data_IF_144190304534
#
_entry.id   IF_144190304534
#
_cell.length_a   1.000
_cell.length_b   1.000
_cell.length_c   1.000
_cell.angle_alpha   90.00
_cell.angle_beta   90.00
_cell.angle_gamma   90.00
#
_symmetry.space_group_name_H-M   'P 1'
#
loop_
_entity.id
_entity.type
_entity.pdbx_description
1 polymer ?
#
# COMPACT_ATOMS: atom_id res chain seq x y z
N UNK A 1 -11.53 -14.06 30.15
CA UNK A 1 -11.81 -14.22 28.65
C UNK A 1 -11.68 -13.16 27.98
N UNK A 2 -10.88 -13.01 26.99
CA UNK A 2 -10.73 -12.40 25.85
C UNK A 2 -12.00 -13.09 25.21
N UNK A 3 -12.90 -12.34 24.92
CA UNK A 3 -14.23 -12.23 23.68
C UNK A 3 -13.46 -12.54 22.47
N UNK A 4 -13.66 -13.74 21.94
CA UNK A 4 -13.36 -13.59 20.68
C UNK A 4 -13.69 -12.69 19.48
N UNK A 5 -12.69 -11.86 18.69
CA UNK A 5 -13.13 -10.79 17.80
C UNK A 5 -13.69 -11.40 17.04
N UNK A 6 -15.35 -11.41 17.16
CA UNK A 6 -16.23 -11.64 15.90
C UNK A 6 -15.96 -11.17 14.32
N UNK A 7 -15.30 -12.02 13.57
CA UNK A 7 -15.14 -10.94 12.05
C UNK A 7 -16.07 -10.74 11.48
N UNK A 8 -16.19 -9.81 10.75
CA UNK A 8 -17.44 -8.99 9.62
C UNK A 8 -17.91 -10.48 8.86
N UNK A 9 -18.71 -10.37 8.29
CA UNK A 9 -19.54 -11.20 7.27
C UNK A 9 -17.87 -11.06 6.27
N UNK A 10 -17.80 -12.43 5.38
CA UNK A 10 -16.77 -11.77 3.92
C UNK A 10 -17.68 -10.59 2.66
N UNK A 11 -18.38 -11.17 2.40
CA UNK A 11 -19.48 -10.03 1.67
C UNK A 11 -19.25 -8.77 2.19
N UNK A 12 -19.46 -8.34 3.78
CA UNK A 12 -20.00 -6.69 4.22
C UNK A 12 -18.36 -6.50 4.44
N UNK A 13 -17.28 -7.01 4.76
CA UNK A 13 -15.58 -6.78 4.44
C UNK A 13 -15.62 -6.55 3.74
N UNK A 14 -15.46 -6.92 2.21
CA UNK A 14 -15.31 -6.18 1.09
C UNK A 14 -16.18 -4.86 1.04
N UNK A 15 -17.12 -5.13 0.58
CA UNK A 15 -18.22 -3.66 0.65
C UNK A 15 -17.76 -2.72 1.57
N UNK A 16 -17.41 -2.38 2.63
CA UNK A 16 -16.80 -1.57 3.39
C UNK A 16 -15.27 -1.34 3.38
N UNK A 17 -14.86 -2.49 2.93
CA UNK A 17 -13.66 -1.76 2.57
C UNK A 17 -13.25 -1.12 1.24
N UNK A 18 -14.04 -1.79 -0.16
CA UNK A 18 -14.33 -0.85 -1.06
C UNK A 18 -15.15 0.61 -1.15
N UNK A 19 -16.53 0.63 0.35
CA UNK A 19 -16.43 1.70 0.08
C UNK A 19 -15.04 3.13 0.82
N UNK A 20 -14.55 2.24 1.81
CA UNK A 20 -13.22 2.85 1.89
C UNK A 20 -12.68 3.62 1.64
N UNK A 21 -12.10 3.07 0.55
CA UNK A 21 -11.04 3.34 -1.01
C UNK A 21 -11.84 4.23 -1.46
N UNK A 22 -12.83 3.91 -2.31
CA UNK A 22 -13.95 4.90 -3.03
C UNK A 22 -14.48 6.45 -2.36
N UNK A 23 -14.43 5.79 -0.92
CA UNK A 23 -14.97 7.71 0.00
C UNK A 23 -13.32 8.73 -0.18
N UNK A 24 -12.40 7.71 0.25
CA UNK A 24 -10.93 7.64 -0.10
C UNK A 24 -10.78 8.99 -1.07
N UNK A 25 -10.57 8.36 -2.21
CA UNK A 25 -11.01 8.88 -3.65
C UNK A 25 -11.42 9.61 -4.18
N UNK A 26 -12.48 9.85 -3.27
CA UNK A 26 -13.35 11.14 -3.58
C UNK A 26 -13.15 12.25 -2.94
N UNK A 27 -12.68 11.78 -1.63
CA UNK A 27 -12.38 12.79 -1.14
C UNK A 27 -11.23 14.08 -1.62
N UNK A 28 -10.17 12.98 -2.01
CA UNK A 28 -8.94 13.54 -2.57
C UNK A 28 -9.52 14.29 -3.99
N UNK A 29 -10.35 13.80 -4.81
CA UNK A 29 -10.78 14.50 -5.92
C UNK A 29 -11.36 15.65 -5.72
N UNK A 30 -12.48 15.94 -4.60
CA UNK A 30 -13.23 17.19 -4.14
C UNK A 30 -11.53 17.97 -3.48
N UNK A 31 -10.47 17.72 -3.22
CA UNK A 31 -9.88 18.52 -2.38
C UNK A 31 -8.80 18.67 -4.03
N UNK A 32 -8.27 18.35 -4.67
CA UNK A 32 -7.97 18.65 -5.56
C UNK A 32 -8.80 19.68 -6.73
N UNK A 33 -9.79 19.28 -6.54
CA UNK A 33 -10.71 20.20 -7.58
C UNK A 33 -11.03 21.79 -6.62
N UNK A 34 -10.90 21.86 -5.49
CA UNK A 34 -11.16 23.15 -4.56
C UNK A 34 -9.61 23.44 -4.90
N UNK A 35 -8.34 22.16 -4.82
CA UNK A 35 -7.31 23.49 -4.22
C UNK A 35 -6.75 23.88 -5.58
N UNK A 36 -6.83 23.48 -6.89
CA UNK A 36 -6.52 23.98 -8.13
C UNK A 36 -7.86 24.77 -9.19
N UNK A 37 -8.86 24.30 -8.30
CA UNK A 37 -9.65 25.30 -8.89
C UNK A 37 -10.79 24.42 -10.12
N UNK A 38 -9.81 23.66 -10.24
CA UNK A 38 -10.42 22.98 -11.65
C UNK A 38 -11.88 22.02 -11.62
N UNK A 39 -12.84 21.75 -12.56
CA UNK A 39 -13.83 21.73 -12.60
C UNK A 39 -13.79 20.43 -12.40
N UNK A 40 -14.93 19.39 -12.08
CA UNK A 40 -15.27 18.01 -12.05
C UNK A 40 -14.94 17.34 -13.34
N UNK A 41 -15.32 17.93 -14.18
CA UNK A 41 -15.16 17.56 -15.48
C UNK A 41 -13.15 17.08 -15.86
N UNK A 42 -12.40 17.88 -15.28
CA UNK A 42 -11.29 17.22 -15.24
C UNK A 42 -10.42 16.69 -14.10
N UNK A 43 -10.33 15.50 -14.79
CA UNK A 43 -9.85 14.34 -13.97
C UNK A 43 -8.58 14.78 -13.72
N UNK A 44 -8.03 14.06 -12.21
CA UNK A 44 -6.58 14.18 -11.92
C UNK A 44 -5.61 13.65 -12.89
N UNK A 45 -4.65 14.18 -13.49
CA UNK A 45 -3.82 13.31 -14.26
C UNK A 45 -3.17 12.75 -13.66
N UNK A 46 -3.63 11.21 -13.41
CA UNK A 46 -2.71 9.71 -12.69
C UNK A 46 -1.70 9.63 -13.55
N UNK A 47 -1.27 10.00 -14.80
CA UNK A 47 -0.01 9.34 -15.26
C UNK A 47 1.06 10.13 -15.04
N UNK A 48 1.30 11.33 -14.13
CA UNK A 48 2.37 11.57 -13.72
C UNK A 48 2.88 12.90 -12.81
N UNK A 49 1.84 13.55 -12.90
CA UNK A 49 2.21 14.78 -11.95
C UNK A 49 2.14 14.47 -10.05
N UNK A 50 3.59 14.49 -9.93
CA UNK A 50 4.46 14.37 -8.47
C UNK A 50 3.36 15.14 -7.18
N UNK A 51 2.95 16.23 -7.76
CA UNK A 51 2.11 17.36 -6.33
C UNK A 51 0.37 16.71 -6.39
N UNK A 52 -0.22 16.57 -7.91
CA UNK A 52 -1.07 15.68 -7.81
C UNK A 52 -1.68 14.36 -7.34
N UNK A 53 -0.26 13.45 -7.58
CA UNK A 53 -0.13 12.00 -6.23
C UNK A 53 -0.26 12.63 -5.08
N UNK A 54 0.80 13.64 -4.47
CA UNK A 54 1.20 13.45 -3.14
C UNK A 54 0.07 14.08 -2.78
N UNK A 55 -1.19 15.03 -3.45
CA UNK A 55 -2.60 15.18 -2.51
C UNK A 55 -3.61 14.05 -2.40
N UNK A 56 -3.62 13.28 -3.54
CA UNK A 56 -4.30 12.41 -3.94
C UNK A 56 -4.19 11.33 -2.23
N UNK A 57 -2.97 10.52 -2.20
CA UNK A 57 -2.48 9.91 -1.57
C UNK A 57 -2.62 10.41 0.09
N UNK A 58 -2.24 12.09 0.35
CA UNK A 58 -2.06 12.76 1.83
C UNK A 58 -3.85 12.92 1.91
N UNK A 59 -4.75 12.92 1.33
CA UNK A 59 -5.74 12.99 1.54
C UNK A 59 -6.84 11.57 1.62
N UNK A 60 -6.53 11.12 0.47
CA UNK A 60 -7.20 9.43 0.06
C UNK A 60 -7.16 8.96 1.75
N UNK A 61 -5.98 8.49 1.95
CA UNK A 61 -5.46 7.87 3.16
C UNK A 61 -5.74 7.57 4.57
N UNK A 62 -5.60 8.90 4.85
CA UNK A 62 -6.36 9.57 6.10
C UNK A 62 -8.23 8.99 6.38
N UNK A 63 -8.61 9.56 5.20
CA UNK A 63 -9.80 8.97 4.99
C UNK A 63 -10.44 8.04 4.84
N UNK A 64 -9.85 6.54 4.18
CA UNK A 64 -9.57 5.38 3.94
C UNK A 64 -9.53 4.69 5.33
N UNK A 65 -8.05 4.62 6.40
CA UNK A 65 -7.98 4.47 7.55
C UNK A 65 -8.84 4.84 8.55
N UNK A 66 -9.60 6.07 8.67
CA UNK A 66 -10.31 6.60 9.14
C UNK A 66 -11.79 5.62 9.28
N UNK A 67 -12.30 5.26 7.62
CA UNK A 67 -13.43 4.89 7.79
C UNK A 67 -13.02 3.28 8.23
N UNK A 68 -11.90 2.67 7.72
CA UNK A 68 -11.66 1.20 8.15
C UNK A 68 -11.57 0.88 9.45
N UNK A 69 -10.92 1.93 10.60
CA UNK A 69 -10.81 2.42 11.65
C UNK A 69 -11.95 2.28 12.19
N UNK A 70 -13.28 2.99 11.79
CA UNK A 70 -14.74 2.96 12.23
C UNK A 70 -15.48 1.73 12.26
N UNK A 71 -15.09 1.25 10.81
CA UNK A 71 -15.67 -0.02 10.59
C UNK A 71 -15.15 -1.66 11.70
N UNK A 72 -14.06 -1.33 11.85
CA UNK A 72 -13.28 -2.27 12.66
C UNK A 72 -13.70 -2.09 14.12
N UNK A 73 -14.23 -1.07 14.63
CA UNK A 73 -14.76 -0.43 15.89
C UNK A 73 -16.27 -0.86 16.19
N UNK A 74 -16.73 -1.11 14.95
CA UNK A 74 -18.11 -1.71 15.36
C UNK A 74 -18.46 -3.08 15.31
N UNK A 75 -16.85 -3.94 15.30
CA UNK A 75 -16.92 -5.45 15.50
C UNK A 75 -17.21 -5.86 17.02
N UNK A 76 -17.37 -4.64 17.99
CA UNK A 76 -17.09 -4.86 19.42
C UNK A 76 -15.85 -5.42 20.00
N UNK A 77 -15.00 -5.20 19.05
CA UNK A 77 -13.01 -5.38 19.38
C UNK A 77 -12.83 -3.69 18.92
N UNK A 78 -11.40 -3.41 19.90
CA UNK A 78 -10.86 -2.06 19.43
C UNK A 78 -10.53 -2.38 18.16
N UNK A 79 -10.24 -0.83 17.32
CA UNK A 79 -9.76 -0.76 15.53
C UNK A 79 -8.51 -1.76 15.88
N UNK A 80 -7.63 -0.98 16.60
CA UNK A 80 -6.17 -1.94 16.51
C UNK A 80 -6.12 -3.39 16.81
N UNK A 81 -7.43 -4.02 17.84
CA UNK A 81 -7.04 -5.50 18.15
C UNK A 81 -7.41 -5.73 16.57
N UNK A 82 -8.71 -5.27 15.75
CA UNK A 82 -9.36 -5.88 14.67
C UNK A 82 -8.35 -5.53 13.54
N UNK A 83 -7.65 -4.47 13.27
CA UNK A 83 -6.82 -4.45 12.45
C UNK A 83 -5.44 -4.79 12.44
N UNK A 84 -5.11 -5.64 13.37
CA UNK A 84 -3.86 -5.97 13.98
C UNK A 84 -2.60 -5.11 14.08
N UNK A 85 -2.83 -4.26 14.61
CA UNK A 85 -1.86 -2.62 14.50
C UNK A 85 -0.78 -3.59 15.76
N UNK A 86 -0.23 -4.19 16.35
CA UNK A 86 0.50 -4.94 16.81
C UNK A 86 1.84 -4.55 16.82
N UNK A 87 2.91 -4.19 17.75
CA UNK A 87 4.36 -4.26 17.36
C UNK A 87 5.05 -5.68 17.24
N UNK A 88 5.26 -5.69 16.19
CA UNK A 88 6.53 -6.80 15.87
C UNK A 88 7.67 -7.28 17.21
N UNK A 89 8.06 -8.61 16.80
CA UNK A 89 9.20 -8.76 18.01
C UNK A 89 9.99 -8.62 17.46
N UNK A 90 11.47 -8.09 17.70
CA UNK A 90 12.75 -7.80 17.09
C UNK A 90 13.10 -8.88 16.44
N UNK A 91 12.85 -10.13 16.23
CA UNK A 91 13.02 -11.45 15.54
C UNK A 91 12.36 -11.23 14.43
N UNK A 92 11.23 -10.80 14.83
CA UNK A 92 10.17 -10.89 13.25
C UNK A 92 10.59 -9.81 12.44
N UNK A 93 10.85 -8.49 12.43
CA UNK A 93 11.65 -7.17 12.02
C UNK A 93 12.81 -8.19 11.22
N UNK A 94 13.81 -8.13 12.07
CA UNK A 94 15.05 -9.09 11.62
C UNK A 94 15.09 -9.58 10.65
N UNK A 95 13.98 -11.15 10.47
CA UNK A 95 13.61 -11.74 9.45
C UNK A 95 12.80 -11.33 8.60
N UNK A 96 11.71 -10.68 8.80
CA UNK A 96 11.19 -9.84 7.51
C UNK A 96 11.79 -9.18 6.94
N UNK A 97 12.92 -8.07 7.19
CA UNK A 97 13.69 -7.33 6.65
C UNK A 97 14.53 -8.22 5.50
N UNK A 98 15.18 -8.97 6.66
CA UNK A 98 16.29 -9.85 5.50
C UNK A 98 15.31 -10.58 4.86
N UNK A 99 14.24 -10.99 4.64
CA UNK A 99 13.56 -11.48 3.87
C UNK A 99 13.08 -10.95 2.93
N UNK A 100 12.84 -9.28 2.69
CA UNK A 100 12.60 -8.58 2.19
C UNK A 100 13.90 -8.01 1.15
N UNK A 101 15.01 -7.71 1.83
CA UNK A 101 16.09 -7.79 1.09
C UNK A 101 16.60 -8.61 -0.26
N UNK A 102 15.87 -9.65 0.33
CA UNK A 102 16.85 -11.08 -0.32
C UNK A 102 15.58 -10.64 -1.77
N UNK A 103 14.52 -10.67 -1.58
CA UNK A 103 13.45 -10.54 -2.78
C UNK A 103 13.73 -9.20 -3.56
N UNK A 104 13.61 -8.41 -2.47
CA UNK A 104 14.07 -6.97 -3.79
C UNK A 104 15.39 -7.29 -4.64
N UNK A 105 16.65 -7.87 -3.96
CA UNK A 105 17.85 -7.70 -4.42
C UNK A 105 17.79 -9.03 -5.97
N UNK A 106 16.86 -9.66 -5.61
CA UNK A 106 16.22 -11.13 -6.85
C UNK A 106 15.64 -10.56 -7.52
N UNK A 107 14.54 -9.72 -7.28
CA UNK A 107 13.72 -9.06 -8.38
C UNK A 107 14.48 -7.60 -9.28
N UNK A 108 15.66 -7.22 -8.66
CA UNK A 108 16.37 -6.45 -9.72
C UNK A 108 17.36 -7.31 -10.15
N UNK A 109 18.08 -8.44 -9.69
CA UNK A 109 18.77 -9.26 -10.59
C UNK A 109 17.82 -9.86 -12.08
N UNK A 110 16.76 -10.04 -11.41
CA UNK A 110 16.12 -10.42 -12.24
C UNK A 110 15.58 -9.38 -13.69
N UNK A 111 14.74 -8.27 -13.15
CA UNK A 111 14.73 -7.38 -14.06
C UNK A 111 16.02 -7.30 -14.74
N UNK A 112 17.25 -6.95 -14.63
CA UNK A 112 18.48 -6.72 -15.00
C UNK A 112 18.75 -7.88 -16.33
N UNK A 113 18.39 -8.95 -15.92
CA UNK A 113 19.06 -10.09 -16.29
C UNK A 113 17.68 -10.42 -17.92
N UNK A 114 16.77 -9.95 -17.67
CA UNK A 114 15.51 -9.68 -18.92
C UNK A 114 16.15 -8.10 -19.68
N UNK A 115 17.01 -7.70 -19.06
CA UNK A 115 17.14 -6.39 -20.09
C UNK A 115 15.81 -5.42 -19.54
N UNK A 116 15.51 -5.20 -18.07
CA UNK A 116 14.13 -4.38 -17.95
C UNK A 116 15.33 -3.19 -16.88
N UNK A 117 13.96 -2.01 -17.46
CA UNK A 117 14.87 -0.84 -16.38
C UNK A 117 14.52 -0.92 -15.13
N UNK A 118 14.86 -0.98 -14.00
CA UNK A 118 14.89 -0.95 -12.42
C UNK A 118 13.63 0.14 -12.65
N UNK A 119 13.58 1.16 -13.02
CA UNK A 119 12.80 2.11 -12.81
C UNK A 119 11.64 2.75 -13.80
N UNK A 120 10.29 2.91 -13.63
CA UNK A 120 9.48 2.86 -14.10
C UNK A 120 9.22 4.57 -14.86
N UNK A 121 8.41 4.68 -16.06
CA UNK A 121 8.61 6.10 -16.42
C UNK A 121 7.28 6.29 -15.60
N UNK A 122 6.78 6.05 -14.97
CA UNK A 122 5.78 6.82 -14.05
C UNK A 122 6.59 7.07 -12.79
N UNK A 123 7.85 6.52 -12.11
CA UNK A 123 7.87 6.77 -10.99
C UNK A 123 9.23 8.16 -11.38
N UNK A 124 9.82 7.74 -12.80
CA UNK A 124 10.46 8.96 -12.68
C UNK A 124 9.63 10.30 -12.91
N UNK A 125 8.38 10.16 -13.67
CA UNK A 125 7.27 11.43 -14.13
C UNK A 125 7.05 11.94 -12.84
N UNK A 126 6.57 11.40 -11.76
CA UNK A 126 6.26 11.82 -10.36
C UNK A 126 7.09 12.46 -9.71
N UNK A 127 8.77 12.24 -9.40
CA UNK A 127 9.95 12.30 -9.26
C UNK A 127 10.00 13.82 -9.78
N UNK A 128 10.25 13.59 -10.98
CA UNK A 128 10.73 15.09 -12.05
C UNK A 128 9.30 16.31 -11.48
N UNK A 129 8.31 16.03 -11.64
CA UNK A 129 7.78 16.83 -11.79
C UNK A 129 7.10 17.55 -10.17
N UNK A 130 7.43 16.49 -8.98
CA UNK A 130 7.16 16.86 -7.84
C UNK A 130 8.51 17.70 -6.85
N UNK A 131 9.72 17.30 -7.81
CA UNK A 131 10.87 17.86 -8.11
C UNK A 131 11.10 19.50 -8.16
N UNK A 132 10.53 19.55 -9.39
CA UNK A 132 10.35 20.61 -10.06
C UNK A 132 9.04 22.02 -9.42
N UNK A 133 8.66 21.00 -8.70
CA UNK A 133 7.27 21.81 -8.09
C UNK A 133 7.47 21.63 -7.09
N UNK A 134 8.73 21.41 -6.06
CA UNK A 134 9.23 21.87 -5.11
C UNK A 134 8.26 21.21 -3.83
N UNK A 135 7.55 19.88 -4.55
CA UNK A 135 6.51 18.64 -3.69
C UNK A 135 7.69 17.69 -3.29
N UNK A 136 8.79 17.27 -3.88
CA UNK A 136 9.59 16.31 -3.45
C UNK A 136 9.49 15.70 -2.08
N UNK A 137 9.95 16.42 -0.85
CA UNK A 137 9.59 15.95 0.44
C UNK A 137 8.52 15.53 0.44
N UNK A 138 6.92 16.08 0.21
CA UNK A 138 5.54 15.47 0.45
C UNK A 138 5.71 14.45 -0.10
N UNK A 139 6.08 14.32 -1.62
CA UNK A 139 6.15 12.96 -2.33
C UNK A 139 6.53 11.38 -1.80
N UNK A 140 7.74 11.96 -1.14
CA UNK A 140 8.64 11.65 0.03
C UNK A 140 7.68 10.88 0.84
N UNK A 141 7.17 11.33 2.00
CA UNK A 141 6.34 11.28 2.87
C UNK A 141 4.70 10.30 2.32
N UNK A 142 4.32 10.95 1.53
CA UNK A 142 2.89 10.41 0.64
C UNK A 142 3.38 8.78 0.43
N UNK A 143 4.53 8.62 -0.27
CA UNK A 143 5.04 7.07 -1.04
C UNK A 143 5.60 6.22 -0.25
N UNK A 144 6.36 6.70 0.83
CA UNK A 144 7.50 5.97 1.60
C UNK A 144 6.12 5.70 3.30
N UNK A 145 5.49 6.49 3.60
CA UNK A 145 4.72 6.58 4.99
C UNK A 145 3.35 5.83 4.38
N UNK A 146 2.50 7.28 4.00
CA UNK A 146 0.97 7.42 4.19
C UNK A 146 0.68 6.34 3.33
N UNK A 147 0.78 6.03 1.92
CA UNK A 147 0.80 4.76 0.88
C UNK A 147 1.04 3.21 1.83
N UNK A 148 1.96 2.79 2.23
CA UNK A 148 2.17 1.63 3.44
C UNK A 148 0.93 1.25 4.02
N UNK A 149 0.59 2.49 5.14
CA UNK A 149 -0.30 2.93 5.94
C UNK A 149 -1.56 2.75 5.65
N UNK A 150 -2.24 3.34 4.48
CA UNK A 150 -3.81 3.09 4.03
C UNK A 150 -3.37 1.71 3.10
N UNK A 151 -2.45 1.45 2.24
CA UNK A 151 -2.97 -0.32 1.33
C UNK A 151 -2.66 -1.42 2.62
N UNK A 152 -1.72 -1.42 3.80
CA UNK A 152 -1.45 -2.39 4.77
C UNK A 152 -3.28 -2.24 5.52
N UNK A 153 -3.25 -1.78 6.02
CA UNK A 153 -4.59 -1.29 6.80
C UNK A 153 -5.74 -2.10 6.29
N UNK A 154 -5.90 -1.39 4.52
CA UNK A 154 -7.10 -2.02 4.07
C UNK A 154 -6.82 -3.59 3.54
N UNK A 155 -5.50 -4.17 3.35
CA UNK A 155 -5.29 -5.50 2.67
C UNK A 155 -4.99 -6.37 3.72
N UNK A 156 -3.87 -5.88 4.69
CA UNK A 156 -3.59 -6.60 5.61
C UNK A 156 -4.23 -6.61 6.93
N UNK A 157 -4.82 -5.20 7.31
CA UNK A 157 -5.70 -5.63 8.45
C UNK A 157 -7.16 -5.44 8.43
N UNK A 158 -7.87 -5.41 7.37
CA UNK A 158 -9.43 -4.84 7.30
C UNK A 158 -9.51 -6.45 6.70
N UNK A 159 -9.59 -6.48 5.33
CA UNK A 159 -9.89 -7.74 4.75
C UNK A 159 -9.38 -9.08 5.13
N UNK A 160 -7.70 -8.62 5.18
CA UNK A 160 -7.33 -10.30 6.17
C UNK A 160 -7.77 -10.73 7.08
N UNK A 161 -8.74 -9.72 8.28
CA UNK A 161 -8.80 -10.18 9.08
C UNK A 161 -10.25 -10.73 9.02
N UNK A 162 -11.19 -9.96 8.10
CA UNK A 162 -12.48 -10.12 7.78
C UNK A 162 -12.77 -11.74 6.66
N UNK A 163 -12.01 -11.84 6.29
CA UNK A 163 -11.81 -13.46 5.23
C UNK A 163 -11.25 -14.57 5.99
N UNK A 164 -10.21 -13.83 6.95
CA UNK A 164 -9.59 -15.50 7.48
C UNK A 164 -10.50 -15.47 9.06
N UNK A 165 -11.26 -16.70 8.38
CA UNK A 165 -12.28 -17.18 9.76
C UNK A 165 -11.95 -18.08 10.09
N UNK A 166 -11.22 -18.96 9.66
CA UNK A 166 -10.80 -20.26 9.93
C UNK A 166 -8.85 -20.09 9.38
N UNK A 167 -8.52 -21.46 10.02
CA UNK A 167 -6.94 -21.40 9.63
C UNK A 167 -6.74 -21.68 8.28
N UNK A 168 -7.67 -22.96 8.05
CA UNK A 168 -7.60 -23.40 6.00
C UNK A 168 -7.47 -22.19 5.16
N UNK A 169 -8.12 -20.99 5.67
CA UNK A 169 -8.36 -19.92 4.68
C UNK A 169 -7.49 -19.12 4.54
N UNK A 170 -6.39 -19.37 5.45
CA UNK A 170 -4.87 -18.45 5.19
C UNK A 170 -4.55 -18.46 3.62
N UNK A 171 -4.13 -19.63 3.43
CA UNK A 171 -3.39 -18.96 1.91
C UNK A 171 -4.37 -18.88 0.92
N UNK A 172 -5.96 -19.09 0.90
CA UNK A 172 -6.41 -18.35 -0.17
C UNK A 172 -6.32 -16.57 0.12
N UNK A 173 -6.69 -16.12 1.42
CA UNK A 173 -6.42 -15.10 1.98
C UNK A 173 -5.28 -14.03 1.48
N UNK A 174 -4.19 -14.83 1.85
CA UNK A 174 -2.96 -14.55 1.39
C UNK A 174 -3.21 -14.02 -0.41
N UNK A 175 -3.14 -14.86 -0.96
CA UNK A 175 -3.29 -15.11 -2.53
C UNK A 175 -4.49 -13.53 -2.93
N UNK A 176 -5.66 -13.78 -2.79
CA UNK A 176 -6.49 -13.46 -2.84
C UNK A 176 -6.33 -12.02 -2.58
N UNK A 177 -6.05 -11.23 -1.68
CA UNK A 177 -5.50 -10.03 -0.74
C UNK A 177 -4.18 -9.61 -1.44
N UNK A 178 -3.58 -10.50 -1.88
CA UNK A 178 -2.19 -9.98 -2.72
C UNK A 178 -2.54 -10.01 -4.14
N UNK A 179 -3.38 -10.60 -4.86
CA UNK A 179 -3.92 -10.27 -6.14
C UNK A 179 -4.90 -8.85 -6.37
N UNK A 180 -5.60 -9.03 -5.49
CA UNK A 180 -6.57 -7.35 -5.30
C UNK A 180 -5.22 -5.99 -5.24
N UNK A 181 -4.43 -6.84 -4.33
CA UNK A 181 -3.17 -5.27 -3.80
C UNK A 181 -2.40 -4.86 -5.22
N UNK A 182 -1.78 -5.84 -5.97
CA UNK A 182 -0.80 -5.83 -6.99
C UNK A 182 -2.37 -5.63 -8.20
N UNK A 183 -3.26 -5.58 -8.46
CA UNK A 183 -3.90 -5.63 -9.54
C UNK A 183 -4.68 -3.43 -9.50
N UNK A 184 -4.55 -3.22 -8.13
CA UNK A 184 -4.88 -1.81 -8.05
C UNK A 184 -3.78 -0.84 -9.12
N UNK A 185 -2.53 -1.33 -8.78
CA UNK A 185 -0.89 -1.12 -9.58
C UNK A 185 -1.22 -0.43 -10.67
N UNK A 186 -2.59 -0.01 -11.48
CA UNK A 186 -3.04 -0.11 -13.04
C UNK A 186 -1.97 1.04 -13.85
N UNK A 187 -0.74 1.98 -13.13
CA UNK A 187 0.04 2.51 -13.74
C UNK A 187 1.43 1.77 -14.14
N UNK A 188 1.32 0.60 -13.75
CA UNK A 188 2.48 -0.62 -14.09
C UNK A 188 2.51 -1.47 -15.00
N UNK A 189 3.48 -1.80 -15.96
CA UNK A 189 3.08 -3.21 -16.56
C UNK A 189 2.70 -4.18 -15.53
N UNK A 190 2.23 -5.22 -16.80
CA UNK A 190 1.84 -6.74 -16.24
C UNK A 190 3.61 -7.85 -15.57
N UNK A 191 4.73 -7.00 -15.80
CA UNK A 191 5.54 -7.47 -15.18
C UNK A 191 6.24 -7.23 -13.36
N UNK A 192 5.89 -5.79 -13.26
CA UNK A 192 5.60 -4.87 -12.07
C UNK A 192 4.63 -5.12 -11.57
N UNK A 193 3.73 -5.47 -12.00
CA UNK A 193 2.35 -6.11 -11.18
C UNK A 193 2.68 -7.53 -10.90
N UNK A 194 3.04 -8.30 -11.49
CA UNK A 194 3.89 -9.84 -10.65
C UNK A 194 4.96 -9.85 -10.02
N UNK A 195 5.71 -8.67 -9.98
CA UNK A 195 6.77 -8.33 -8.57
C UNK A 195 6.07 -7.99 -7.88
N UNK A 196 4.63 -6.68 -8.07
CA UNK A 196 4.01 -6.55 -6.88
C UNK A 196 3.27 -7.68 -6.16
N UNK A 197 2.97 -8.70 -6.83
CA UNK A 197 2.28 -9.68 -6.46
C UNK A 197 3.06 -10.29 -5.76
N UNK A 198 3.84 -10.54 -6.15
CA UNK A 198 4.92 -11.75 -5.16
C UNK A 198 5.75 -10.86 -3.95
N UNK A 199 5.97 -9.77 -3.84
CA UNK A 199 5.81 -9.13 -2.66
C UNK A 199 4.67 -9.00 -1.63
N UNK A 200 3.39 -9.16 -2.13
CA UNK A 200 2.35 -9.13 -1.54
C UNK A 200 2.20 -10.42 -1.07
N UNK A 201 2.59 -11.41 -0.99
CA UNK A 201 2.48 -12.72 -0.80
C UNK A 201 3.55 -13.38 0.65
N UNK A 202 4.53 -12.50 0.31
CA UNK A 202 5.35 -12.23 1.56
C UNK A 202 4.92 -11.12 2.69
N UNK A 203 3.89 -10.63 2.52
CA UNK A 203 3.57 -9.20 3.58
C UNK A 203 2.38 -9.98 3.51
N UNK A 204 1.20 -10.86 3.39
CA UNK A 204 0.48 -11.46 3.22
C UNK A 204 0.34 -12.68 4.41
N UNK A 205 1.80 -13.13 4.38
CA UNK A 205 2.68 -14.62 5.25
C UNK A 205 3.36 -14.01 5.88
N UNK A 206 3.86 -12.79 5.85
CA UNK A 206 4.03 -12.35 7.51
C UNK A 206 2.92 -11.65 8.30
N UNK A 207 1.79 -11.38 7.19
CA UNK A 207 0.70 -10.92 8.59
C UNK A 207 0.34 -11.80 9.25
N UNK A 208 -0.06 -13.31 8.57
CA UNK A 208 -0.69 -14.42 9.06
C UNK A 208 0.54 -15.12 10.21
N UNK A 209 1.76 -14.90 9.70
CA UNK A 209 2.61 -15.88 11.07
C UNK A 209 2.79 -14.96 11.99
N UNK A 210 2.59 -13.58 12.26
CA UNK A 210 3.07 -12.58 13.46
C UNK A 210 1.92 -12.22 13.83
N UNK A 211 0.91 -12.02 12.99
CA UNK A 211 -0.28 -11.34 13.54
C UNK A 211 -0.49 -9.63 13.75
N UNK A 212 0.90 -9.45 12.93
CA UNK A 212 1.07 -7.74 12.84
C UNK A 212 1.25 -7.39 11.07
N UNK A 213 0.64 -6.33 11.66
CA UNK A 213 -0.09 -5.32 10.13
C UNK A 213 1.01 -4.54 10.23
N UNK A 214 1.43 -4.24 11.47
CA UNK A 214 2.70 -3.13 11.44
C UNK A 214 4.05 -3.53 10.93
N UNK A 215 4.30 -4.55 11.17
CA UNK A 215 5.34 -5.42 10.19
C UNK A 215 5.55 -5.20 8.56
N UNK A 216 3.98 -5.57 8.42
CA UNK A 216 3.62 -5.46 6.79
C UNK A 216 3.66 -4.15 6.32
N UNK A 217 3.46 -2.69 7.03
CA UNK A 217 3.61 -1.45 6.96
C UNK A 217 5.32 -1.37 6.99
N UNK A 218 5.97 -1.38 8.08
CA UNK A 218 7.45 -1.33 7.80
C UNK A 218 8.41 -1.89 6.95
N UNK A 219 7.87 -3.09 5.95
CA UNK A 219 8.41 -4.15 5.01
C UNK A 219 7.94 -3.17 3.72
N UNK A 220 6.33 -2.74 3.94
CA UNK A 220 6.11 -1.83 2.48
C UNK A 220 7.13 -0.55 2.42
N UNK A 221 7.12 -0.15 3.57
CA UNK A 221 7.98 1.56 3.46
C UNK A 221 9.12 1.01 3.35
N UNK A 222 9.42 -0.16 3.23
CA UNK A 222 10.97 -0.54 2.77
C UNK A 222 11.12 -0.95 1.49
N UNK A 223 10.23 -1.33 0.92
CA UNK A 223 10.24 -1.42 -0.67
C UNK A 223 9.87 -0.10 -1.22
N UNK A 224 8.82 0.86 -0.42
CA UNK A 224 8.88 1.88 -1.36
C UNK A 224 9.92 2.79 -1.47
N UNK A 225 10.96 2.59 0.00
CA UNK A 225 12.38 3.60 0.09
C UNK A 225 12.78 3.44 -0.82
N UNK A 226 12.96 2.12 -1.44
CA UNK A 226 14.32 1.31 -2.06
C UNK A 226 13.49 2.00 -3.97
N UNK A 227 12.40 1.88 -3.97
CA UNK A 227 11.95 2.53 -5.35
C UNK A 227 12.08 3.95 -5.03
N UNK A 228 12.06 4.69 -4.20
CA UNK A 228 12.58 5.99 -4.17
C UNK A 228 13.65 6.12 -4.54
N UNK A 229 14.73 5.38 -4.04
CA UNK A 229 16.25 5.89 -3.89
C UNK A 229 16.79 5.48 -5.52
N UNK A 230 16.11 4.48 -5.96
CA UNK A 230 16.70 4.12 -7.66
C UNK A 230 16.30 4.87 -8.46
N UNK A 231 15.07 5.48 -8.00
CA UNK A 231 15.03 7.09 -9.14
C UNK A 231 15.58 7.67 -9.28
N UNK A 232 15.71 8.05 -7.10
CA UNK A 232 17.06 8.98 -7.46
C UNK A 232 18.45 9.26 -7.47
N UNK A 233 19.19 7.81 -8.07
CA UNK A 233 20.07 7.50 -8.30
C UNK A 233 19.91 7.21 -9.77
N UNK A 234 18.70 6.81 -10.48
CA UNK A 234 18.89 7.08 -11.95
C UNK A 234 18.72 8.17 -12.75
N UNK A 235 18.23 9.44 -12.39
CA UNK A 235 17.95 10.70 -12.68
C UNK A 235 19.38 11.34 -12.17
N UNK A 236 20.07 11.09 -11.11
CA UNK A 236 21.26 11.63 -10.82
C UNK A 236 22.43 10.99 -12.06
N UNK A 237 23.11 9.89 -12.01
CA UNK A 237 23.44 9.40 -12.68
C UNK A 237 23.84 8.92 -13.68
N UNK A 238 22.96 8.46 -14.18
CA UNK A 238 22.35 7.39 -15.21
C UNK A 238 21.86 8.05 -16.50
N UNK A 239 20.82 9.47 -16.15
CA UNK A 239 20.76 10.02 -17.42
C UNK A 239 21.43 12.19 -17.16
#
# INVERSE_FOLDING_TARGET
MTDAIKPLSRGATLALGVFALLAGQLAALLALTWWYGRSLGHLPDFSGDGADITVIIGVSTPVEVALLALFASRTGASAAAYLGLIWPRRGEVAFGVGAMVVMIVAGNLLSWLVGRSLVTPFQIDIYTTASAGGWLLWLWLAIVVFTPIGEEILFRGFLFRGWLQQPRDAWAVIVITSLLWAFIHVQYDWYVIAQIFIFGLLLGWMRWATGSTMLTILLHALINTEGMLETLVDLKWLR
#
